data_IF_232138372422
#
_entry.id   IF_232138372422
#
_cell.length_a   1.000
_cell.length_b   1.000
_cell.length_c   1.000
_cell.angle_alpha   90.00
_cell.angle_beta   90.00
_cell.angle_gamma   90.00
#
_symmetry.space_group_name_H-M   'P 1'
#
loop_
_entity.id
_entity.type
_entity.pdbx_description
1 polymer ?
#
# COMPACT_ATOMS: atom_id res chain seq x y z
N UNK A 1 9.35 -45.20 11.87
CA UNK A 1 8.01 -44.74 11.80
C UNK A 1 8.27 -43.24 11.39
N UNK A 2 8.19 -43.03 10.39
CA UNK A 2 8.94 -41.33 9.94
C UNK A 2 7.12 -40.78 9.61
N UNK A 3 6.61 -39.92 10.64
CA UNK A 3 5.22 -39.52 10.46
C UNK A 3 5.19 -38.34 9.67
N UNK A 4 4.75 -38.86 8.30
CA UNK A 4 4.26 -37.80 7.18
C UNK A 4 3.49 -36.90 7.84
N UNK A 5 4.01 -35.74 8.09
CA UNK A 5 3.20 -34.59 8.41
C UNK A 5 2.29 -34.82 7.23
N UNK A 6 0.96 -34.53 7.81
CA UNK A 6 -0.28 -34.43 7.09
C UNK A 6 -0.25 -33.00 6.44
N UNK A 7 0.12 -32.97 5.02
CA UNK A 7 0.26 -31.33 4.16
C UNK A 7 -1.33 -31.14 4.67
N UNK A 8 -1.25 -30.36 5.43
CA UNK A 8 -2.77 -29.08 5.66
C UNK A 8 -2.91 -28.98 3.86
N UNK A 9 -4.25 -28.93 4.10
CA UNK A 9 -4.94 -28.68 2.57
C UNK A 9 -4.63 -26.90 2.48
N UNK A 10 -4.45 -26.67 1.15
CA UNK A 10 -3.39 -25.11 0.47
C UNK A 10 -5.06 -24.75 1.18
N UNK A 11 -5.05 -23.34 1.66
CA UNK A 11 -6.24 -22.52 1.95
C UNK A 11 -5.83 -21.36 0.66
N UNK A 12 -7.56 -21.29 -0.03
CA UNK A 12 -7.33 -20.30 -1.22
C UNK A 12 -7.12 -19.00 -0.69
N UNK A 13 -6.55 -17.73 -1.22
CA UNK A 13 -6.37 -16.40 -1.37
C UNK A 13 -7.14 -16.13 -2.70
N UNK A 14 -7.82 -14.95 -2.31
CA UNK A 14 -7.82 -13.41 -3.06
C UNK A 14 -7.25 -12.53 -3.56
N UNK A 15 -6.16 -12.09 -4.35
CA UNK A 15 -5.63 -10.51 -4.17
C UNK A 15 -6.28 -9.51 -5.64
N UNK A 16 -6.74 -8.84 -5.30
CA UNK A 16 -7.25 -7.97 -6.06
C UNK A 16 -6.93 -6.67 -5.99
N UNK A 17 -5.88 -6.41 -7.39
CA UNK A 17 -5.08 -5.37 -7.31
C UNK A 17 -5.55 -4.10 -8.77
N UNK A 18 -4.50 -3.15 -8.86
CA UNK A 18 -4.78 -2.71 -9.91
C UNK A 18 -4.94 -0.93 -9.79
N UNK A 19 -4.65 0.01 -10.62
CA UNK A 19 -4.37 1.45 -9.95
C UNK A 19 -5.69 2.05 -9.39
N UNK A 20 -5.78 3.01 -8.63
CA UNK A 20 -6.68 3.61 -7.95
C UNK A 20 -7.91 4.28 -8.78
N UNK A 21 -8.95 4.07 -8.19
CA UNK A 21 -10.16 4.08 -8.76
C UNK A 21 -10.68 2.95 -10.34
N UNK A 22 -10.18 1.72 -10.22
CA UNK A 22 -10.22 0.97 -11.24
C UNK A 22 -11.15 -0.17 -10.52
N UNK A 23 -12.07 0.10 -10.26
CA UNK A 23 -13.00 -0.87 -9.31
C UNK A 23 -12.57 -2.28 -8.47
N UNK A 24 -11.60 -2.01 -8.12
CA UNK A 24 -11.21 -2.72 -7.00
C UNK A 24 -11.90 -3.65 -5.98
N UNK A 25 -12.53 -2.21 -5.29
CA UNK A 25 -13.31 -2.50 -3.91
C UNK A 25 -15.29 -2.95 -4.29
N UNK A 26 -15.53 -1.94 -5.65
CA UNK A 26 -16.14 -3.04 -6.15
C UNK A 26 -17.10 -4.61 -6.20
N UNK A 27 -15.38 -4.94 -7.01
CA UNK A 27 -15.20 -6.13 -7.32
C UNK A 27 -15.42 -7.37 -5.98
N UNK A 28 -14.41 -6.72 -5.08
CA UNK A 28 -13.69 -7.25 -3.60
C UNK A 28 -15.74 -7.79 -3.03
N UNK A 29 -16.45 -6.74 -2.99
CA UNK A 29 -17.56 -6.30 -2.23
C UNK A 29 -18.75 -7.83 -3.37
N UNK A 30 -18.75 -7.53 -4.88
CA UNK A 30 -19.30 -8.49 -5.34
C UNK A 30 -18.82 -9.95 -5.11
N UNK A 31 -17.78 -10.11 -5.43
CA UNK A 31 -17.61 -11.42 -4.82
C UNK A 31 -18.05 -12.09 -3.57
N UNK A 32 -17.68 -11.29 -2.24
CA UNK A 32 -18.46 -11.05 -0.74
C UNK A 32 -19.53 -11.38 -0.71
N UNK A 33 -20.74 -11.03 -1.78
CA UNK A 33 -21.86 -11.46 -1.24
C UNK A 33 -22.22 -12.81 -2.24
N UNK A 34 -21.65 -13.17 -2.92
CA UNK A 34 -21.72 -14.54 -3.44
C UNK A 34 -21.15 -16.03 -2.37
N UNK A 35 -19.79 -15.30 -1.93
CA UNK A 35 -18.79 -16.86 -1.14
C UNK A 35 -19.06 -16.04 0.18
N UNK A 36 -18.42 -16.71 0.73
CA UNK A 36 -18.59 -16.07 2.52
C UNK A 36 -16.68 -15.66 2.69
N UNK A 37 -16.61 -14.28 2.28
CA UNK A 37 -15.89 -14.09 2.42
C UNK A 37 -15.50 -12.45 3.57
N UNK A 38 -14.17 -12.21 3.87
CA UNK A 38 -13.74 -11.26 4.36
C UNK A 38 -12.57 -10.79 3.79
N UNK A 39 -12.79 -8.68 3.77
CA UNK A 39 -11.97 -8.33 3.15
C UNK A 39 -10.88 -7.58 3.70
N UNK A 40 -9.34 -8.21 3.55
CA UNK A 40 -8.06 -7.27 4.24
C UNK A 40 -7.85 -6.07 2.85
N UNK A 41 -7.90 -4.84 3.67
CA UNK A 41 -7.28 -3.56 3.02
C UNK A 41 -5.63 -3.91 2.52
N UNK A 42 -5.00 -3.22 1.31
CA UNK A 42 -4.16 -3.10 1.24
C UNK A 42 -3.57 -1.88 0.75
N UNK A 43 -4.05 -0.92 1.69
CA UNK A 43 -3.47 0.27 1.24
C UNK A 43 -2.75 1.33 2.28
N UNK A 44 -1.59 1.60 1.76
CA UNK A 44 -1.21 2.44 2.83
C UNK A 44 -1.84 3.76 3.75
N UNK A 45 -2.82 4.14 3.31
CA UNK A 45 -3.72 5.61 4.09
C UNK A 45 -4.84 4.85 5.08
N UNK A 46 -5.38 3.47 4.51
CA UNK A 46 -6.83 3.32 5.06
C UNK A 46 -6.23 2.76 5.99
N UNK A 47 -5.02 2.35 7.28
CA UNK A 47 -4.84 1.85 7.89
C UNK A 47 -4.73 2.77 8.76
N UNK A 48 -5.11 4.19 8.66
CA UNK A 48 -4.80 5.11 9.84
C UNK A 48 -6.28 5.17 10.04
N UNK A 49 -6.48 5.92 11.40
CA UNK A 49 -7.40 6.45 11.53
C UNK A 49 -8.13 7.76 12.00
N UNK A 50 -9.78 8.30 11.07
CA UNK A 50 -9.50 9.32 11.12
C UNK A 50 -8.80 10.05 9.63
N UNK A 51 -8.54 8.75 8.73
CA UNK A 51 -8.07 9.48 7.54
C UNK A 51 -9.08 8.61 6.51
N UNK A 52 -10.23 9.31 6.25
CA UNK A 52 -11.65 8.59 5.83
C UNK A 52 -11.79 8.89 4.69
N UNK A 53 -12.12 9.85 4.00
CA UNK A 53 -12.73 10.50 2.65
C UNK A 53 -11.81 10.63 1.76
N UNK A 54 -10.53 10.83 2.35
CA UNK A 54 -9.26 10.68 1.16
C UNK A 54 -8.58 10.07 0.96
N UNK A 55 -9.05 8.95 1.80
CA UNK A 55 -8.30 7.65 1.63
C UNK A 55 -9.34 6.85 0.77
N UNK A 56 -10.18 7.11 0.36
CA UNK A 56 -11.64 6.85 -0.07
C UNK A 56 -11.92 5.10 0.62
N UNK A 57 -11.85 5.18 2.08
CA UNK A 57 -12.18 4.18 2.60
C UNK A 57 -13.40 3.38 2.93
N UNK A 58 -13.56 2.23 2.55
CA UNK A 58 -15.29 1.88 2.50
C UNK A 58 -16.01 2.47 4.00
N UNK A 59 -16.97 2.59 3.26
CA UNK A 59 -18.41 3.52 3.73
C UNK A 59 -18.86 2.25 5.22
N UNK A 60 -19.22 2.94 6.41
CA UNK A 60 -19.60 2.29 7.47
C UNK A 60 -20.52 1.33 7.09
N UNK A 61 -21.24 1.06 6.01
CA UNK A 61 -22.15 0.12 5.22
C UNK A 61 -21.97 -0.52 4.62
N UNK A 62 -20.64 -0.30 4.05
CA UNK A 62 -19.97 -1.29 3.66
C UNK A 62 -18.99 -2.30 4.35
N UNK A 63 -18.43 -1.81 5.11
CA UNK A 63 -17.64 -2.98 6.23
C UNK A 63 -18.59 -3.25 7.12
N UNK A 64 -19.98 -3.41 7.25
CA UNK A 64 -21.03 -4.06 8.02
C UNK A 64 -21.90 -4.65 7.04
N UNK A 65 -21.57 -4.82 6.06
CA UNK A 65 -21.99 -5.51 4.89
C UNK A 65 -20.94 -6.93 4.99
N UNK A 66 -19.79 -6.54 4.44
CA UNK A 66 -18.32 -7.76 4.28
C UNK A 66 -17.65 -6.73 5.50
N UNK A 67 -16.93 -7.79 6.46
CA UNK A 67 -15.93 -7.75 7.38
C UNK A 67 -14.67 -7.15 6.48
N UNK A 68 -14.33 -6.09 6.98
CA UNK A 68 -12.78 -5.72 6.73
C UNK A 68 -11.75 -5.40 8.06
N UNK A 69 -10.50 -5.65 7.56
CA UNK A 69 -9.59 -5.81 7.71
C UNK A 69 -8.47 -4.56 7.55
N UNK A 70 -7.81 -4.24 8.78
CA UNK A 70 -6.81 -3.51 8.50
C UNK A 70 -7.00 -2.18 7.88
N UNK A 71 -7.86 -2.18 8.39
CA UNK A 71 -8.50 -0.45 8.14
C UNK A 71 -8.32 0.29 9.95
N UNK A 72 -7.96 1.47 9.89
CA UNK A 72 -8.30 2.00 11.18
C UNK A 72 -7.16 1.27 12.29
N UNK A 73 -6.67 0.93 11.89
CA UNK A 73 -5.31 -0.04 12.60
C UNK A 73 -4.40 0.93 13.65
N UNK A 74 -4.38 2.05 12.71
CA UNK A 74 -2.88 3.11 13.66
C UNK A 74 -3.77 4.41 13.76
N UNK A 75 -2.74 5.68 14.71
CA UNK A 75 -3.46 6.60 14.67
C UNK A 75 -2.09 7.67 13.55
N UNK A 76 -2.87 8.42 13.17
CA UNK A 76 -2.25 9.82 12.05
C UNK A 76 -0.42 10.02 11.88
N UNK A 77 -0.13 9.76 13.98
CA UNK A 77 1.48 10.03 13.89
C UNK A 77 1.79 9.05 14.33
N UNK A 78 1.53 7.69 14.26
CA UNK A 78 2.34 6.15 14.18
C UNK A 78 2.91 5.90 13.27
N UNK A 79 3.86 5.39 12.81
CA UNK A 79 4.70 4.84 11.73
C UNK A 79 4.09 3.15 11.46
N UNK A 80 3.98 3.44 10.40
CA UNK A 80 2.97 1.87 9.65
C UNK A 80 3.80 1.14 8.40
N UNK A 81 4.59 0.21 8.62
CA UNK A 81 5.35 -0.39 7.65
C UNK A 81 5.03 -1.78 7.03
N UNK A 82 5.72 -1.51 6.07
CA UNK A 82 5.09 -2.82 4.78
C UNK A 82 5.44 -4.04 5.65
N UNK A 83 6.52 -3.46 6.74
CA UNK A 83 6.42 -4.96 7.85
C UNK A 83 5.47 -5.57 8.35
N UNK A 84 5.23 -4.59 9.25
CA UNK A 84 3.76 -4.30 9.87
C UNK A 84 2.55 -4.71 9.45
N UNK A 85 2.21 -4.40 8.44
CA UNK A 85 1.18 -4.52 7.25
C UNK A 85 1.31 -6.28 6.85
N UNK A 86 2.40 -6.64 6.83
CA UNK A 86 2.68 -8.48 6.13
C UNK A 86 2.38 -9.23 7.64
N UNK A 87 2.84 -8.74 9.19
CA UNK A 87 2.58 -9.49 10.05
C UNK A 87 0.98 -9.18 10.21
N UNK A 88 0.34 -8.39 10.26
CA UNK A 88 -1.22 -8.29 10.77
C UNK A 88 -2.07 -8.71 9.28
N UNK A 89 -1.53 -8.87 8.38
CA UNK A 89 -2.75 -9.33 7.38
C UNK A 89 -2.31 -11.04 6.99
N UNK A 90 -1.00 -10.88 7.40
CA UNK A 90 -0.84 -12.85 7.98
C UNK A 90 -1.51 -13.30 9.05
N UNK A 91 -1.58 -12.29 9.84
CA UNK A 91 -2.42 -12.86 10.64
C UNK A 91 -4.00 -13.00 10.99
N UNK A 92 -4.57 -11.67 10.09
CA UNK A 92 -5.85 -11.69 9.38
C UNK A 92 -6.53 -12.97 8.43
N UNK A 93 -5.39 -13.34 7.71
CA UNK A 93 -5.92 -14.29 6.50
C UNK A 93 -6.00 -15.41 7.48
N UNK A 94 -5.23 -15.97 8.33
CA UNK A 94 -4.77 -17.13 9.16
C UNK A 94 -6.61 -17.27 9.90
N UNK A 95 -6.90 -16.17 10.65
CA UNK A 95 -8.37 -16.31 11.08
C UNK A 95 -9.55 -16.29 10.40
N UNK A 96 -9.36 -15.29 9.47
CA UNK A 96 -10.40 -15.45 7.98
C UNK A 96 -10.30 -17.18 7.81
N UNK A 97 -9.66 -17.52 7.48
CA UNK A 97 -9.22 -18.79 6.73
C UNK A 97 -10.12 -20.14 7.87
N UNK A 98 -9.76 -19.64 9.39
CA UNK A 98 -9.96 -20.54 10.24
C UNK A 98 -11.05 -20.19 10.79
N UNK A 99 -12.10 -19.61 10.19
CA UNK A 99 -13.72 -19.37 10.57
C UNK A 99 -14.23 -20.31 8.87
N UNK A 100 -13.22 -20.85 8.02
CA UNK A 100 -13.85 -21.52 6.97
C UNK A 100 -14.49 -20.23 5.58
N UNK A 101 -13.88 -19.25 5.59
CA UNK A 101 -14.08 -18.17 4.96
C UNK A 101 -12.99 -17.60 3.76
N UNK A 102 -12.85 -17.12 2.77
CA UNK A 102 -12.32 -16.94 1.61
C UNK A 102 -11.51 -15.52 2.10
N UNK A 103 -10.21 -15.15 2.18
CA UNK A 103 -9.64 -14.10 2.65
C UNK A 103 -9.73 -13.52 1.28
N UNK A 104 -9.93 -12.01 1.12
CA UNK A 104 -10.28 -11.58 0.03
C UNK A 104 -8.96 -10.26 0.42
N UNK A 105 -7.88 -9.73 -0.34
CA UNK A 105 -6.82 -8.66 0.05
C UNK A 105 -7.38 -7.68 -1.69
N UNK A 106 -7.58 -6.41 -0.82
CA UNK A 106 -8.03 -5.54 -1.70
C UNK A 106 -7.02 -4.39 -1.32
N UNK A 107 -6.45 -3.85 -3.01
CA UNK A 107 -5.96 -2.61 -2.97
C UNK A 107 -4.50 -2.53 -3.78
N UNK A 108 -4.01 -1.30 -4.00
CA UNK A 108 -2.86 -0.55 -4.73
C UNK A 108 -1.54 -0.25 -4.47
N UNK A 109 -1.48 -1.17 -2.81
CA UNK A 109 -0.05 -0.88 -2.08
C UNK A 109 0.97 -2.12 -3.02
N UNK A 110 1.52 -1.70 -3.95
CA UNK A 110 2.23 -2.77 -4.33
C UNK A 110 3.66 -3.29 -3.48
N UNK A 111 4.09 -2.73 -2.28
CA UNK A 111 5.13 -3.14 -1.93
C UNK A 111 4.20 -4.24 -0.47
N UNK A 112 3.24 -3.64 -0.22
CA UNK A 112 2.64 -4.27 0.93
C UNK A 112 2.01 -5.68 0.60
N UNK A 113 1.34 -6.00 -0.75
CA UNK A 113 1.01 -7.02 -0.95
C UNK A 113 2.06 -8.17 -1.42
N UNK A 114 3.67 -6.82 -2.02
CA UNK A 114 5.19 -8.17 -2.02
C UNK A 114 5.41 -8.42 -0.77
N UNK A 115 5.35 -7.09 0.47
CA UNK A 115 5.62 -8.10 1.43
C UNK A 115 4.93 -9.08 1.88
N UNK A 116 3.51 -9.11 1.86
CA UNK A 116 2.94 -9.89 2.38
C UNK A 116 2.67 -11.98 2.05
N UNK A 117 2.71 -11.74 0.68
CA UNK A 117 3.09 -12.69 -0.49
C UNK A 117 4.32 -13.32 -0.58
N UNK A 118 5.53 -12.41 -0.57
CA UNK A 118 6.79 -13.30 -0.89
C UNK A 118 8.04 -12.48 0.39
N UNK A 119 7.09 -11.95 1.35
CA UNK A 119 7.86 -11.63 2.69
C UNK A 119 9.08 -10.41 2.42
N UNK A 120 9.47 -9.81 3.28
CA UNK A 120 10.48 -8.66 3.40
C UNK A 120 11.58 -9.33 4.21
N UNK A 121 13.05 -8.89 3.43
CA UNK A 121 14.27 -9.57 4.77
C UNK A 121 13.51 -8.73 6.00
N UNK A 122 14.52 -9.90 6.62
CA UNK A 122 14.62 -9.22 8.34
C UNK A 122 15.54 -8.42 8.38
N UNK A 123 15.01 -6.91 8.61
CA UNK A 123 16.12 -6.37 8.33
C UNK A 123 15.51 -5.39 10.11
N UNK A 124 16.36 -4.41 10.03
CA UNK A 124 16.82 -3.61 11.64
C UNK A 124 15.55 -2.73 11.13
N UNK A 125 14.59 -2.51 12.22
CA UNK A 125 13.46 -1.26 12.44
C UNK A 125 14.11 -0.01 12.27
N UNK A 126 13.54 0.65 11.51
CA UNK A 126 13.34 2.47 11.78
C UNK A 126 14.13 2.93 12.77
N UNK A 127 15.48 3.58 12.48
CA UNK A 127 15.98 4.20 13.68
C UNK A 127 16.02 6.15 13.31
N UNK A 128 14.71 6.24 14.31
CA UNK A 128 14.56 7.91 13.89
C UNK A 128 15.76 9.03 13.87
N UNK A 129 16.88 8.60 15.08
CA UNK A 129 17.61 9.56 15.14
C UNK A 129 18.72 9.37 14.15
N UNK A 130 18.95 8.00 13.31
CA UNK A 130 20.01 7.74 12.26
C UNK A 130 19.56 8.20 11.35
N UNK A 131 18.34 8.37 11.15
CA UNK A 131 17.52 9.59 10.06
C UNK A 131 17.82 10.35 10.04
N UNK A 132 17.18 11.33 10.98
CA UNK A 132 17.37 12.68 10.69
C UNK A 132 18.95 13.23 11.03
N UNK A 133 19.92 12.59 11.41
CA UNK A 133 21.43 12.55 11.40
C UNK A 133 21.62 12.76 9.91
N UNK A 134 21.51 11.75 9.17
CA UNK A 134 21.77 11.73 7.65
C UNK A 134 20.74 12.82 6.50
N UNK A 135 19.73 12.97 6.93
CA UNK A 135 18.77 14.04 6.59
C UNK A 135 19.82 15.43 6.33
N UNK A 136 19.92 15.66 7.71
CA UNK A 136 20.93 16.57 7.94
C UNK A 136 22.34 16.84 7.38
N UNK A 137 22.89 15.05 6.63
CA UNK A 137 23.57 15.81 6.14
C UNK A 137 23.29 15.53 4.63
N UNK A 138 22.14 15.25 3.85
CA UNK A 138 21.72 15.40 2.60
C UNK A 138 21.55 17.02 2.87
N UNK A 139 20.84 17.87 3.46
CA UNK A 139 20.70 19.19 3.58
C UNK A 139 21.72 20.16 3.45
N UNK A 140 23.10 19.66 4.09
CA UNK A 140 24.14 20.56 3.80
C UNK A 140 25.06 20.25 2.76
N UNK A 141 25.26 18.98 2.66
CA UNK A 141 26.27 18.27 1.75
C UNK A 141 25.66 17.88 0.38
N UNK A 142 24.37 18.06 -0.03
CA UNK A 142 23.52 17.19 -0.95
C UNK A 142 23.51 15.96 -1.19
N UNK A 143 22.89 15.49 -1.94
CA UNK A 143 22.58 13.91 -2.11
C UNK A 143 23.50 13.32 -2.71
N UNK A 144 24.34 13.35 -3.45
CA UNK A 144 25.52 12.84 -3.85
C UNK A 144 26.34 12.47 -2.69
N UNK A 145 26.22 13.40 -1.68
CA UNK A 145 27.36 13.00 -0.32
C UNK A 145 26.99 12.16 0.08
N UNK A 146 25.94 11.66 0.61
CA UNK A 146 25.32 10.19 1.11
C UNK A 146 24.99 8.97 -0.05
N UNK A 147 25.06 9.14 -1.05
CA UNK A 147 25.55 8.08 -2.43
C UNK A 147 26.74 7.79 -2.39
N UNK A 148 27.69 8.99 -2.36
CA UNK A 148 28.63 8.38 -2.20
C UNK A 148 29.34 7.60 -1.09
N UNK A 149 28.47 7.46 0.34
CA UNK A 149 28.83 7.22 1.25
C UNK A 149 27.97 5.54 1.12
N UNK A 150 26.73 5.48 0.70
CA UNK A 150 26.33 4.52 0.37
C UNK A 150 27.50 3.43 -0.48
N UNK A 151 27.93 3.68 -1.64
CA UNK A 151 29.17 3.67 -2.31
C UNK A 151 29.92 2.72 -1.90
N UNK A 152 30.52 3.59 -0.59
CA UNK A 152 31.79 2.39 -0.01
C UNK A 152 31.73 1.68 0.77
N UNK A 153 29.87 1.45 0.91
CA UNK A 153 29.50 0.81 2.50
C UNK A 153 28.69 -0.87 1.77
N UNK A 154 28.17 -0.33 0.38
CA UNK A 154 26.99 -1.20 -0.49
C UNK A 154 27.01 -0.73 -1.96
N UNK A 155 28.29 -1.20 -2.16
CA UNK A 155 28.83 -0.68 -3.92
C UNK A 155 27.02 -1.66 -4.83
N UNK A 156 26.74 -2.43 -4.44
CA UNK A 156 26.01 -3.37 -5.35
C UNK A 156 24.59 -2.32 -5.13
N UNK A 157 24.28 -2.20 -3.82
CA UNK A 157 22.92 -1.41 -3.65
C UNK A 157 23.59 0.00 -4.45
N UNK A 158 24.72 0.72 -4.28
CA UNK A 158 24.77 1.94 -4.74
C UNK A 158 24.52 2.14 -6.03
N UNK A 159 25.26 0.74 -6.72
CA UNK A 159 24.73 0.73 -8.57
C UNK A 159 23.08 1.05 -9.10
N UNK A 160 22.36 0.22 -7.97
CA UNK A 160 20.66 0.19 -8.02
C UNK A 160 19.90 1.53 -7.66
N UNK A 161 20.26 1.66 -6.83
CA UNK A 161 19.41 3.09 -5.94
C UNK A 161 20.51 4.74 -7.13
N UNK A 162 19.50 5.26 -7.24
CA UNK A 162 19.96 6.94 -8.17
C UNK A 162 20.16 7.43 -6.69
N UNK A 163 20.99 8.27 -7.72
CA UNK A 163 21.71 9.44 -6.43
C UNK A 163 20.59 10.48 -5.46
N UNK A 164 19.41 10.65 -6.11
CA UNK A 164 18.68 11.27 -6.13
C UNK A 164 17.54 10.69 -5.07
N UNK A 165 17.54 9.34 -5.04
CA UNK A 165 16.48 8.78 -4.04
C UNK A 165 16.35 8.60 -2.83
N UNK A 166 16.65 9.74 -2.36
CA UNK A 166 17.40 10.22 -0.68
C UNK A 166 16.77 8.85 0.18
N UNK A 167 15.41 8.57 0.23
CA UNK A 167 14.69 8.07 0.81
C UNK A 167 15.42 6.39 0.67
N UNK A 168 15.86 5.74 -0.65
CA UNK A 168 16.33 4.17 -0.50
C UNK A 168 17.83 4.49 0.04
N UNK A 169 18.72 5.70 -0.60
CA UNK A 169 20.08 5.95 0.37
C UNK A 169 19.79 5.90 1.27
N UNK A 170 19.10 6.75 2.32
CA UNK A 170 19.16 6.53 3.89
C UNK A 170 18.64 5.62 4.44
N UNK A 171 17.63 4.54 4.04
CA UNK A 171 17.46 3.51 3.92
C UNK A 171 18.48 2.56 4.43
N UNK A 172 19.54 2.19 2.91
CA UNK A 172 20.51 1.31 2.83
C UNK A 172 21.58 1.52 3.99
N UNK A 173 21.76 3.05 4.56
CA UNK A 173 22.61 3.44 4.98
C UNK A 173 22.22 3.38 6.64
N UNK A 174 20.85 3.03 6.90
CA UNK A 174 20.17 3.26 8.20
C UNK A 174 20.41 1.89 8.73
N UNK A 175 19.99 0.78 7.49
CA UNK A 175 20.50 -0.73 7.46
C UNK A 175 22.10 -1.14 7.92
N UNK A 176 22.80 -0.84 7.58
CA UNK A 176 23.92 -0.92 7.55
C UNK A 176 24.68 -0.30 8.78
N UNK A 177 24.11 0.91 9.15
CA UNK A 177 24.44 1.39 10.54
C UNK A 177 24.31 0.42 11.88
N UNK A 178 22.59 0.30 11.39
CA UNK A 178 22.44 -0.40 12.83
C UNK A 178 22.18 -2.62 12.68
N UNK A 179 23.01 -2.58 11.56
CA UNK A 179 23.22 -4.12 11.77
C UNK A 179 24.69 -4.44 11.46
N UNK A 180 25.32 -3.84 11.36
CA UNK A 180 27.01 -3.48 10.55
C UNK A 180 27.44 -4.12 9.04
N UNK A 181 25.61 -5.03 8.94
CA UNK A 181 25.99 -5.59 7.19
C UNK A 181 25.61 -4.78 6.44
N UNK A 182 25.73 -4.66 4.93
CA UNK A 182 24.94 -3.82 3.89
C UNK A 182 23.78 -4.40 3.53
N UNK A 183 22.81 -3.55 2.93
CA UNK A 183 21.46 -3.77 2.64
C UNK A 183 21.24 -5.04 2.23
N UNK A 184 22.55 -5.39 0.86
CA UNK A 184 22.52 -5.86 -0.33
C UNK A 184 22.83 -7.19 0.10
N UNK A 185 23.47 -7.38 1.17
CA UNK A 185 23.66 -8.87 1.89
C UNK A 185 22.21 -9.15 2.45
N UNK A 186 21.31 -8.73 3.54
CA UNK A 186 19.62 -8.58 3.84
C UNK A 186 19.46 -9.47 2.88
N UNK A 187 19.09 -8.70 1.62
CA UNK A 187 18.33 -8.51 0.53
C UNK A 187 18.72 -10.52 0.05
N UNK A 188 20.01 -10.42 -0.01
CA UNK A 188 20.49 -12.16 -0.37
C UNK A 188 20.25 -13.38 0.88
N UNK A 189 19.72 -13.16 1.65
CA UNK A 189 19.19 -14.25 2.35
C UNK A 189 17.52 -14.23 2.21
N UNK A 190 16.98 -13.47 1.19
CA UNK A 190 15.65 -13.90 1.04
C UNK A 190 14.97 -13.49 2.10
N UNK A 191 13.51 -13.55 1.84
CA UNK A 191 11.92 -13.85 2.61
C UNK A 191 11.54 -14.42 2.78
N UNK A 192 10.98 -14.71 3.98
CA UNK A 192 9.19 -16.14 3.88
C UNK A 192 8.38 -15.70 2.77
N UNK A 193 8.28 -16.56 1.72
CA UNK A 193 6.88 -16.38 1.73
C UNK A 193 5.54 -16.54 2.40
N UNK A 194 4.45 -16.25 1.83
CA UNK A 194 3.29 -17.01 2.29
C UNK A 194 2.75 -18.21 2.26
N UNK A 195 3.36 -19.12 3.33
CA UNK A 195 2.94 -20.44 3.67
C UNK A 195 1.48 -20.92 3.70
N UNK A 196 1.45 -22.18 3.31
CA UNK A 196 0.08 -22.29 3.62
C UNK A 196 -1.19 -21.87 2.32
N UNK A 197 -1.14 -21.16 1.54
CA UNK A 197 -1.82 -20.74 0.73
C UNK A 197 -1.99 -21.10 -0.51
N UNK A 198 -2.78 -21.05 -1.23
CA UNK A 198 -2.52 -20.64 -3.14
C UNK A 198 -3.31 -18.90 -3.33
N UNK A 199 -2.82 -18.53 -4.42
CA UNK A 199 -3.27 -17.04 -4.55
C UNK A 199 -3.33 -17.08 -5.83
N UNK A 200 -4.87 -16.89 -6.27
CA UNK A 200 -4.94 -16.26 -7.32
C UNK A 200 -4.91 -14.57 -7.25
N UNK A 201 -3.88 -13.65 -7.93
CA UNK A 201 -3.68 -12.19 -8.18
C UNK A 201 -4.10 -11.73 -9.57
N UNK A 202 -5.64 -10.89 -9.04
CA UNK A 202 -6.80 -10.56 -10.35
C UNK A 202 -6.07 -9.07 -10.29
N UNK A 203 -5.64 -8.67 -11.49
CA UNK A 203 -5.20 -7.33 -11.86
C UNK A 203 -6.62 -6.53 -12.67
N UNK A 204 -6.62 -5.36 -12.37
CA UNK A 204 -7.62 -4.36 -13.37
C UNK A 204 -7.07 -3.71 -13.73
N UNK A 205 -7.29 -3.70 -15.02
CA UNK A 205 -6.47 -2.71 -16.21
C UNK A 205 -7.54 -1.73 -16.43
N UNK A 206 -8.30 -0.81 -16.80
CA UNK A 206 -9.21 0.09 -17.42
C UNK A 206 -8.67 0.55 -18.14
N UNK A 207 -9.55 0.88 -19.46
CA UNK A 207 -8.54 1.94 -20.34
C UNK A 207 -8.72 3.31 -19.58
N UNK A 208 -7.64 4.14 -20.53
CA UNK A 208 -6.72 5.40 -19.81
C UNK A 208 -7.89 6.45 -19.36
N UNK A 209 -9.12 6.45 -20.43
CA UNK A 209 -10.45 7.27 -20.50
C UNK A 209 -10.89 6.66 -19.69
N UNK A 210 -11.54 5.77 -19.18
CA UNK A 210 -12.33 5.20 -18.03
C UNK A 210 -11.76 5.45 -16.56
N UNK A 211 -9.94 4.94 -16.42
CA UNK A 211 -9.89 5.43 -15.38
C UNK A 211 -9.61 6.69 -14.45
N UNK A 212 -9.11 7.90 -16.27
CA UNK A 212 -9.27 9.48 -15.94
C UNK A 212 -10.96 9.83 -15.35
N UNK A 213 -11.93 9.39 -16.17
CA UNK A 213 -13.23 9.99 -15.57
C UNK A 213 -13.63 9.47 -14.17
N UNK A 214 -12.93 8.21 -13.97
CA UNK A 214 -13.36 7.67 -12.70
C UNK A 214 -13.07 8.34 -11.57
N UNK A 215 -11.45 9.00 -11.85
CA UNK A 215 -10.36 9.68 -10.69
C UNK A 215 -10.96 11.13 -10.63
N UNK A 216 -11.34 11.67 -12.00
CA UNK A 216 -12.72 12.73 -11.80
C UNK A 216 -13.81 12.67 -11.06
N UNK A 217 -14.22 12.01 -11.40
CA UNK A 217 -15.78 11.65 -10.31
C UNK A 217 -15.14 11.44 -9.11
N UNK A 218 -14.14 10.72 -8.65
CA UNK A 218 -14.27 10.53 -7.28
C UNK A 218 -13.43 11.60 -6.85
N UNK A 219 -12.75 12.32 -7.25
CA UNK A 219 -12.36 13.63 -7.16
C UNK A 219 -13.06 14.51 -6.50
N UNK A 220 -14.06 14.65 -7.28
CA UNK A 220 -15.10 15.66 -6.82
C UNK A 220 -15.73 15.31 -5.98
N UNK A 221 -16.37 13.86 -5.63
CA UNK A 221 -17.25 13.61 -4.36
C UNK A 221 -16.52 13.57 -3.02
N UNK A 222 -15.03 13.35 -2.74
CA UNK A 222 -14.34 13.50 -2.15
C UNK A 222 -13.87 15.37 -1.67
N UNK A 223 -14.39 16.24 -2.20
CA UNK A 223 -14.37 17.26 -1.97
C UNK A 223 -15.88 18.05 -1.22
N UNK A 224 -16.61 17.54 -2.03
CA UNK A 224 -18.43 17.36 -1.74
C UNK A 224 -18.32 16.84 -0.22
N UNK A 225 -18.09 15.70 -0.16
CA UNK A 225 -17.86 14.72 0.87
C UNK A 225 -17.61 15.42 2.28
N UNK A 226 -16.63 16.79 2.18
CA UNK A 226 -15.75 17.68 3.37
C UNK A 226 -14.88 17.34 3.62
N UNK A 227 -14.00 16.52 2.65
CA UNK A 227 -12.21 16.23 2.74
C UNK A 227 -11.72 17.25 3.58
N UNK A 228 -11.95 18.78 2.89
CA UNK A 228 -11.23 19.77 3.63
C UNK A 228 -11.66 19.72 4.86
N UNK A 229 -13.03 19.74 5.25
CA UNK A 229 -13.13 19.48 7.13
C UNK A 229 -12.40 18.43 7.50
N UNK A 230 -12.54 17.36 6.99
CA UNK A 230 -11.48 15.85 7.63
C UNK A 230 -10.18 16.30 7.79
N UNK A 231 -9.42 17.15 6.91
CA UNK A 231 -7.97 17.84 7.18
C UNK A 231 -7.52 19.15 8.09
N UNK A 232 -8.89 19.85 8.53
CA UNK A 232 -9.08 21.01 9.49
C UNK A 232 -9.47 20.03 10.60
N UNK A 233 -10.13 19.33 10.48
CA UNK A 233 -10.06 17.99 11.72
C UNK A 233 -8.69 17.38 12.20
N UNK A 234 -7.76 17.04 11.63
CA UNK A 234 -6.78 16.50 11.39
C UNK A 234 -5.43 17.62 12.12
N UNK A 235 -5.63 18.97 10.95
CA UNK A 235 -4.76 20.24 11.59
C UNK A 235 -4.76 20.67 13.14
N UNK A 236 -6.16 20.36 13.30
CA UNK A 236 -6.23 20.67 15.13
C UNK A 236 -5.92 19.95 16.36
N UNK A 237 -5.43 18.73 15.85
CA UNK A 237 -5.41 17.92 16.72
C UNK A 237 -3.37 17.51 16.40
N UNK A 238 -3.00 17.19 15.20
CA UNK A 238 -1.90 17.07 14.79
C UNK A 238 -0.97 18.45 13.67
N UNK A 239 0.35 18.10 13.85
CA UNK A 239 0.66 18.97 13.41
C UNK A 239 0.93 18.68 11.91
N UNK A 240 1.29 19.74 11.03
CA UNK A 240 1.21 19.91 9.81
C UNK A 240 1.78 19.11 8.87
N UNK A 241 3.26 19.08 10.17
CA UNK A 241 4.28 17.56 9.49
C UNK A 241 3.99 16.07 9.07
N UNK A 242 2.63 15.90 9.63
CA UNK A 242 1.64 14.87 9.81
C UNK A 242 2.42 14.03 8.34
N UNK A 243 3.21 12.86 8.29
CA UNK A 243 3.57 12.02 7.08
C UNK A 243 2.02 11.97 6.40
N UNK A 244 1.05 11.11 6.97
CA UNK A 244 -0.35 11.31 6.27
C UNK A 244 -0.84 12.15 5.14
N UNK A 245 -0.78 13.92 5.85
CA UNK A 245 -0.90 14.74 5.22
C UNK A 245 -0.44 15.07 4.06
N UNK A 246 1.12 14.21 4.00
CA UNK A 246 1.69 14.91 2.35
C UNK A 246 1.19 13.89 1.44
N UNK A 247 0.15 12.98 1.53
CA UNK A 247 -0.64 11.88 0.17
C UNK A 247 -1.68 12.60 -0.05
N UNK A 248 -1.52 12.29 -1.63
CA UNK A 248 -2.51 12.59 -2.49
C UNK A 248 -3.93 12.41 -1.87
N UNK A 249 -4.68 13.47 -2.20
CA UNK A 249 -5.90 13.67 -1.37
C UNK A 249 -5.92 14.59 0.13
N UNK A 250 -4.95 14.37 0.78
CA UNK A 250 -4.56 14.94 2.01
C UNK A 250 -3.94 16.42 1.83
N UNK A 251 -3.09 16.55 0.74
CA UNK A 251 -2.10 17.76 0.50
C UNK A 251 -2.62 18.61 0.03
N UNK A 252 -3.84 18.49 -0.78
CA UNK A 252 -4.42 19.72 -2.11
C UNK A 252 -5.16 19.82 -1.09
N UNK A 253 -6.22 19.41 -0.14
CA UNK A 253 -7.08 19.34 0.51
C UNK A 253 -6.64 20.25 2.11
N UNK A 254 -5.44 20.20 1.96
CA UNK A 254 -4.08 21.01 4.00
C UNK A 254 -3.74 22.33 2.97
N UNK A 255 -3.99 22.74 1.73
CA UNK A 255 -4.12 23.61 0.89
C UNK A 255 -4.80 24.75 0.68
N UNK A 256 -5.96 23.26 0.68
CA UNK A 256 -7.30 24.79 0.88
C UNK A 256 -7.66 24.78 2.31
N UNK A 257 -7.31 23.68 3.17
CA UNK A 257 -7.95 24.70 4.17
C UNK A 257 -6.59 25.71 5.46
N UNK A 258 -5.65 25.66 4.63
CA UNK A 258 -4.83 27.41 4.72
C UNK A 258 -5.34 28.04 4.17
N UNK A 259 -6.27 28.20 2.61
CA UNK A 259 -6.36 29.67 1.88
C UNK A 259 -5.63 29.49 1.37
N UNK A 260 -4.43 28.57 0.79
CA UNK A 260 -3.48 28.79 -0.22
C UNK A 260 -4.00 28.59 -1.49
N UNK A 261 -4.86 27.89 -1.76
CA UNK A 261 -5.67 27.25 -2.93
C UNK A 261 -7.31 27.11 -3.35
N UNK A 262 -7.65 27.28 -4.03
CA UNK A 262 -9.42 26.82 -4.23
C UNK A 262 -9.57 25.47 -4.71
N UNK A 263 -10.52 25.35 -4.00
CA UNK A 263 -11.30 24.01 -4.28
C UNK A 263 -10.82 23.26 -5.80
N UNK A 264 -10.90 24.12 -6.63
CA UNK A 264 -10.78 23.75 -8.47
C UNK A 264 -9.35 23.52 -9.11
N UNK A 265 -8.19 24.53 -7.77
CA UNK A 265 -6.83 24.43 -7.72
C UNK A 265 -6.73 22.91 -7.43
N UNK A 266 -6.76 22.25 -5.90
CA UNK A 266 -6.72 21.83 -5.41
C UNK A 266 -7.16 20.18 -6.12
N UNK A 267 -8.34 20.19 -7.13
CA UNK A 267 -8.95 19.28 -7.32
C UNK A 267 -8.21 18.65 -9.09
N UNK A 268 -8.16 19.72 -9.59
CA UNK A 268 -6.94 20.14 -10.93
C UNK A 268 -5.80 18.88 -10.50
N UNK A 269 -5.05 19.19 -9.84
CA UNK A 269 -3.65 18.74 -8.91
C UNK A 269 -3.98 17.48 -8.71
N UNK A 270 -5.02 17.13 -7.72
CA UNK A 270 -5.49 16.09 -7.26
C UNK A 270 -5.55 14.95 -8.40
N UNK A 271 -6.63 15.50 -9.42
CA UNK A 271 -6.46 14.39 -10.52
C UNK A 271 -5.65 13.95 -11.38
N UNK A 272 -4.44 15.16 -11.28
CA UNK A 272 -2.93 14.81 -12.32
C UNK A 272 -1.94 13.93 -11.06
N UNK A 273 -2.28 13.81 -10.13
CA UNK A 273 -1.10 13.74 -9.37
C UNK A 273 -1.77 12.04 -9.34
N UNK A 274 -3.01 11.73 -8.71
CA UNK A 274 -3.57 10.37 -8.54
C UNK A 274 -3.45 9.89 -10.04
N UNK A 275 -3.87 10.40 -11.10
CA UNK A 275 -3.29 9.66 -12.81
C UNK A 275 -1.42 9.51 -12.72
N UNK A 276 -0.58 10.06 -12.45
CA UNK A 276 0.78 10.04 -12.21
C UNK A 276 0.86 8.43 -11.19
N UNK A 277 0.45 8.71 -10.18
CA UNK A 277 0.22 7.40 -9.16
C UNK A 277 -0.30 6.47 -9.82
N UNK A 278 -1.57 6.24 -10.10
CA UNK A 278 -2.17 5.00 -11.18
C UNK A 278 -0.83 4.25 -11.52
N UNK A 279 -0.59 5.35 -12.89
CA UNK A 279 0.48 4.70 -14.03
C UNK A 279 1.84 4.16 -12.84
N UNK A 280 1.84 4.81 -11.81
CA UNK A 280 3.19 3.84 -11.35
C UNK A 280 2.58 2.19 -10.92
N UNK A 281 1.67 2.60 -10.14
CA UNK A 281 1.06 1.01 -10.00
C UNK A 281 0.78 0.11 -10.81
N UNK A 282 0.23 0.56 -12.01
CA UNK A 282 0.16 -0.10 -13.26
C UNK A 282 1.50 -0.79 -13.55
N UNK A 283 2.59 0.12 -13.72
CA UNK A 283 4.24 -0.35 -14.40
C UNK A 283 4.62 -1.49 -12.57
N UNK A 284 4.25 -0.91 -11.34
CA UNK A 284 4.61 -2.15 -10.54
C UNK A 284 4.23 -3.25 -10.67
N UNK A 285 2.99 -3.48 -10.58
CA UNK A 285 2.00 -4.41 -11.00
C UNK A 285 2.42 -5.64 -12.05
N UNK A 286 2.63 -5.15 -13.57
CA UNK A 286 3.42 -5.36 -14.78
C UNK A 286 4.38 -5.91 -14.20
N UNK A 287 4.99 -5.16 -13.61
CA UNK A 287 6.68 -6.59 -13.08
C UNK A 287 6.43 -7.74 -11.91
N UNK A 288 5.45 -7.68 -11.49
CA UNK A 288 4.96 -8.37 -10.80
C UNK A 288 4.44 -9.66 -11.31
N UNK A 289 5.15 -11.01 -10.78
CA UNK A 289 5.37 -12.83 -11.83
C UNK A 289 3.44 -12.78 -11.15
N UNK A 290 2.75 -13.47 -11.69
CA UNK A 290 2.04 -13.74 -11.69
C UNK A 290 0.10 -13.44 -11.45
N UNK A 291 0.47 -12.10 -11.54
CA UNK A 291 -0.94 -11.42 -12.28
C UNK A 291 -1.66 -11.67 -13.20
N UNK A 292 -3.20 -12.17 -13.11
CA UNK A 292 -3.72 -12.71 -14.25
C UNK A 292 -4.52 -10.89 -14.55
N UNK A 293 -4.52 -10.15 -15.89
CA UNK A 293 -4.88 -9.27 -15.79
C UNK A 293 -6.56 -9.39 -16.81
N UNK A 294 -7.57 -8.29 -16.00
CA UNK A 294 -8.29 -8.22 -17.08
C UNK A 294 -8.67 -6.48 -16.98
N UNK A 295 -9.67 -6.47 -18.77
CA UNK A 295 -9.92 -5.16 -18.88
C UNK A 295 -11.39 -4.64 -18.36
N UNK A 296 -12.27 -5.73 -17.40
CA UNK A 296 -13.11 -5.39 -16.25
C UNK A 296 -13.47 -5.70 -15.05
N UNK A 297 -14.22 -5.48 -14.65
CA UNK A 297 -14.67 -6.28 -13.09
C UNK A 297 -15.38 -7.19 -13.44
N UNK A 298 -16.23 -7.52 -14.79
CA UNK A 298 -17.10 -8.80 -14.45
C UNK A 298 -16.40 -9.55 -15.30
N UNK A 299 -15.45 -9.94 -15.92
CA UNK A 299 -14.55 -10.70 -16.61
C UNK A 299 -13.46 -11.22 -15.31
N UNK A 300 -13.00 -10.01 -14.31
CA UNK A 300 -12.76 -10.92 -13.42
C UNK A 300 -12.98 -11.33 -12.67
N UNK A 301 -14.40 -11.02 -11.92
CA UNK A 301 -15.53 -12.09 -11.20
C UNK A 301 -15.60 -13.47 -11.63
N UNK A 302 -15.78 -13.26 -12.94
CA UNK A 302 -15.63 -14.99 -14.26
C UNK A 302 -15.04 -16.05 -13.43
N UNK A 303 -13.80 -15.25 -13.79
CA UNK A 303 -12.45 -15.74 -13.48
C UNK A 303 -12.11 -15.96 -12.18
N UNK A 304 -12.52 -15.51 -11.21
CA UNK A 304 -11.99 -16.02 -10.15
C UNK A 304 -13.29 -16.67 -9.10
N UNK A 305 -13.93 -17.20 -9.75
CA UNK A 305 -15.40 -17.95 -9.66
C UNK A 305 -14.84 -19.59 -10.40
N UNK A 306 -14.92 -19.49 -11.48
CA UNK A 306 -13.91 -20.51 -12.45
C UNK A 306 -12.33 -21.30 -11.44
N UNK A 307 -12.08 -20.03 -10.70
CA UNK A 307 -10.65 -20.49 -9.81
C UNK A 307 -11.13 -21.15 -8.76
N UNK A 308 -12.37 -20.54 -8.55
CA UNK A 308 -12.76 -21.04 -6.82
C UNK A 308 -13.54 -22.41 -6.86
N UNK A 309 -13.95 -22.43 -8.17
CA UNK A 309 -14.36 -24.13 -8.29
C UNK A 309 -13.41 -25.16 -7.87
#
# INVERSE_FOLDING_TARGET
MDGVAAVAPERRLVAIVGPTASGKSALALSLAREVPAEIVSCDSLQVYRGLDIGSAKPTLAERRAVPHHLIDVVDPDQDFSAADYARLARAALREISARGRLPIVVGGTGLYLRALLRGLFAGPSRDAQVRERLEKVAARRGDASLHRLLARVDPAAAARIEVRDRVRVIRALEVWRASGRPLTAHHREGAEPLAGYVSLVAGLAPSREALRAAVEARTRAMFEAGLVDEVRGLLARYPATLRPLGAIGYREAAAVARGEWTVDQAQRDMVKDTMRYAKRQSTWFRHQEDVRWFESAEEARGATFDWLA
#
